data_IF_173295945996
#
_entry.id   IF_173295945996
#
_cell.length_a   1.000
_cell.length_b   1.000
_cell.length_c   1.000
_cell.angle_alpha   90.00
_cell.angle_beta   90.00
_cell.angle_gamma   90.00
#
_symmetry.space_group_name_H-M   'P 1'
#
loop_
_entity.id
_entity.type
_entity.pdbx_description
1 polymer ?
#
# COMPACT_ATOMS: atom_id res chain seq x y z
N UNK A 1 -3.84 -14.81 16.03
CA UNK A 1 -3.67 -15.09 13.91
C UNK A 1 -2.66 -14.82 13.57
N UNK A 2 -2.19 -14.04 13.39
CA UNK A 2 -0.61 -13.54 12.31
C UNK A 2 0.11 -14.27 12.06
N UNK A 3 0.87 -15.00 13.21
CA UNK A 3 1.84 -15.69 12.70
C UNK A 3 2.30 -16.97 11.25
N UNK A 4 0.86 -17.65 10.93
CA UNK A 4 0.80 -18.97 9.96
C UNK A 4 0.60 -18.09 8.69
N UNK A 5 0.35 -16.84 8.26
CA UNK A 5 0.36 -16.10 7.38
C UNK A 5 1.70 -15.73 6.32
N UNK A 6 2.60 -15.29 7.70
CA UNK A 6 3.59 -14.61 6.82
C UNK A 6 4.74 -15.32 6.72
N UNK A 7 4.83 -16.86 7.15
CA UNK A 7 6.42 -18.01 6.46
C UNK A 7 5.76 -18.12 4.98
N UNK A 8 4.30 -18.23 4.45
CA UNK A 8 3.99 -18.70 3.10
C UNK A 8 4.36 -17.76 2.13
N UNK A 9 4.05 -16.75 2.50
CA UNK A 9 4.18 -14.99 1.60
C UNK A 9 5.71 -14.95 1.12
N UNK A 10 6.19 -15.07 1.89
CA UNK A 10 7.94 -14.51 1.66
C UNK A 10 8.14 -15.72 0.81
N UNK A 11 7.81 -17.46 0.81
CA UNK A 11 8.40 -18.21 0.03
C UNK A 11 8.38 -18.38 -1.72
N UNK A 12 7.13 -17.87 -1.98
CA UNK A 12 6.91 -17.66 -3.18
C UNK A 12 7.26 -16.57 -4.22
N UNK A 13 7.44 -15.38 -3.56
CA UNK A 13 8.02 -14.29 -4.06
C UNK A 13 9.28 -14.39 -3.87
N UNK A 14 10.09 -14.62 -3.38
CA UNK A 14 11.42 -14.14 -2.78
C UNK A 14 12.04 -15.49 -4.16
N UNK A 15 13.64 -14.92 -4.69
CA UNK A 15 14.34 -16.08 -5.38
C UNK A 15 15.05 -16.78 -4.60
N UNK A 16 14.60 -18.10 -4.98
CA UNK A 16 14.86 -19.68 -4.75
C UNK A 16 16.43 -19.53 -5.32
N UNK A 17 17.55 -19.48 -4.56
CA UNK A 17 18.75 -19.81 -4.71
C UNK A 17 19.03 -21.30 -5.29
N UNK A 18 18.75 -22.18 -4.69
CA UNK A 18 18.73 -23.66 -5.65
C UNK A 18 17.98 -23.31 -6.69
N UNK A 19 16.87 -22.99 -7.66
CA UNK A 19 16.24 -22.94 -8.86
C UNK A 19 16.57 -21.50 -9.69
N UNK A 20 17.93 -21.15 -9.15
CA UNK A 20 18.80 -19.80 -10.26
C UNK A 20 18.82 -20.16 -11.46
N UNK A 21 19.91 -21.52 -11.40
CA UNK A 21 19.53 -21.76 -12.85
C UNK A 21 19.23 -21.91 -13.97
N UNK A 22 17.63 -22.42 -13.54
CA UNK A 22 16.33 -22.52 -14.04
C UNK A 22 16.18 -21.33 -14.51
N UNK A 23 16.09 -20.15 -13.57
CA UNK A 23 15.57 -18.88 -13.70
C UNK A 23 16.15 -18.65 -14.96
N UNK A 24 17.70 -18.39 -15.22
CA UNK A 24 18.18 -18.16 -16.05
C UNK A 24 17.96 -18.76 -17.83
N UNK A 25 17.54 -19.91 -17.90
CA UNK A 25 17.01 -20.62 -18.87
C UNK A 25 15.84 -19.83 -19.12
N UNK A 26 14.53 -19.93 -18.00
CA UNK A 26 13.50 -19.77 -18.36
C UNK A 26 13.33 -18.18 -19.22
N UNK A 27 14.04 -17.11 -17.96
CA UNK A 27 14.15 -15.79 -18.64
C UNK A 27 14.91 -15.34 -20.08
N UNK A 28 15.74 -16.27 -20.51
CA UNK A 28 16.53 -16.99 -21.89
C UNK A 28 15.49 -17.07 -22.93
N UNK A 29 14.81 -18.21 -22.60
CA UNK A 29 13.49 -18.82 -23.11
C UNK A 29 12.62 -17.69 -23.71
N UNK A 30 12.38 -16.86 -22.48
CA UNK A 30 11.38 -15.68 -22.70
C UNK A 30 11.55 -14.93 -24.03
N UNK A 31 12.63 -14.64 -23.63
CA UNK A 31 13.65 -13.22 -24.63
C UNK A 31 13.37 -13.97 -25.80
N UNK A 32 13.94 -15.23 -26.58
CA UNK A 32 14.03 -15.95 -27.68
C UNK A 32 12.19 -15.98 -27.99
N UNK A 33 11.36 -16.10 -27.59
CA UNK A 33 10.32 -15.95 -28.36
C UNK A 33 10.28 -14.77 -28.16
N UNK A 34 10.36 -13.50 -27.59
CA UNK A 34 9.68 -12.33 -27.54
C UNK A 34 8.28 -12.06 -26.12
N UNK A 35 8.67 -12.93 -25.05
CA UNK A 35 7.85 -12.98 -24.28
C UNK A 35 7.64 -12.01 -23.40
N UNK A 36 6.69 -11.33 -23.38
CA UNK A 36 6.53 -9.76 -21.72
C UNK A 36 6.34 -10.62 -20.84
N UNK A 37 7.29 -10.11 -19.77
CA UNK A 37 7.72 -11.02 -18.51
C UNK A 37 7.54 -9.65 -17.28
N UNK A 38 7.19 -9.62 -15.95
CA UNK A 38 7.73 -8.90 -15.36
C UNK A 38 8.79 -10.06 -14.14
N UNK A 39 9.79 -9.97 -14.20
CA UNK A 39 10.74 -10.09 -12.95
C UNK A 39 9.92 -10.87 -11.72
N UNK A 40 9.28 -10.17 -10.78
CA UNK A 40 8.39 -10.78 -9.66
C UNK A 40 7.42 -12.11 -10.03
N UNK A 41 7.11 -11.69 -10.72
CA UNK A 41 6.00 -12.95 -12.20
C UNK A 41 6.87 -14.28 -12.09
N UNK A 42 7.99 -14.07 -12.94
CA UNK A 42 8.95 -15.28 -13.33
C UNK A 42 9.01 -16.05 -12.03
N UNK A 43 9.65 -15.67 -10.95
CA UNK A 43 9.92 -16.25 -9.58
C UNK A 43 8.42 -16.90 -9.27
N UNK A 44 7.44 -15.85 -8.76
CA UNK A 44 6.22 -16.32 -8.54
C UNK A 44 5.93 -17.82 -9.17
N UNK A 45 5.75 -18.15 -10.82
CA UNK A 45 5.68 -18.56 -11.54
C UNK A 45 6.46 -20.08 -10.97
N UNK A 46 7.88 -19.79 -11.27
CA UNK A 46 9.02 -20.93 -10.95
C UNK A 46 8.98 -21.49 -9.81
N UNK A 47 8.70 -21.03 -8.86
CA UNK A 47 8.42 -21.47 -7.38
C UNK A 47 7.24 -22.07 -6.96
N UNK A 48 5.76 -21.85 -7.69
CA UNK A 48 4.88 -22.40 -7.82
C UNK A 48 4.93 -23.67 -8.52
N UNK A 49 5.63 -23.75 -9.37
CA UNK A 49 5.17 -25.04 -10.36
C UNK A 49 6.35 -25.85 -9.75
N UNK A 50 7.58 -25.18 -9.05
CA UNK A 50 8.68 -26.47 -8.23
C UNK A 50 7.73 -26.98 -7.66
N UNK A 51 6.72 -26.55 -6.71
CA UNK A 51 5.57 -27.81 -6.05
C UNK A 51 5.23 -28.83 -6.60
N UNK A 52 5.03 -28.75 -7.55
CA UNK A 52 4.69 -29.66 -8.45
C UNK A 52 5.71 -30.72 -8.57
N UNK A 53 4.82 -32.37 -8.07
CA UNK A 53 5.51 -33.66 -7.72
C UNK A 53 5.93 -34.11 -9.64
N UNK A 54 5.32 -33.71 -10.27
CA UNK A 54 5.71 -34.03 -11.84
C UNK A 54 7.39 -33.59 -12.42
N UNK A 55 7.61 -32.77 -11.60
CA UNK A 55 8.88 -32.42 -12.44
C UNK A 55 10.10 -32.59 -11.12
N UNK A 56 9.77 -33.52 -10.01
CA UNK A 56 10.94 -33.83 -9.32
C UNK A 56 11.99 -33.02 -8.69
N UNK A 57 11.11 -32.15 -8.40
CA UNK A 57 11.97 -30.76 -7.96
C UNK A 57 12.18 -30.56 -6.39
N UNK A 58 12.57 -31.78 -6.01
CA UNK A 58 12.49 -31.51 -4.45
C UNK A 58 13.23 -30.38 -3.85
N UNK A 59 12.93 -29.54 -2.72
CA UNK A 59 13.33 -28.27 -2.52
C UNK A 59 14.89 -27.92 -2.42
N UNK A 60 15.86 -28.76 -1.93
CA UNK A 60 17.04 -29.36 -2.07
C UNK A 60 18.10 -29.45 -2.84
N UNK A 61 17.41 -30.78 -4.06
CA UNK A 61 18.90 -30.72 -4.87
C UNK A 61 17.65 -31.26 -6.33
N UNK A 62 17.98 -30.11 -6.89
CA UNK A 62 17.98 -30.37 -8.63
C UNK A 62 17.56 -31.61 -9.37
N UNK A 63 17.43 -32.29 -10.08
CA UNK A 63 16.50 -33.57 -10.48
C UNK A 63 17.84 -34.08 -10.78
N UNK A 64 18.18 -34.94 -10.59
CA UNK A 64 19.08 -35.87 -11.68
C UNK A 64 18.86 -35.66 -12.93
N UNK A 65 17.34 -35.99 -13.55
CA UNK A 65 17.31 -35.93 -14.96
C UNK A 65 16.79 -34.60 -15.82
N UNK A 66 18.05 -34.40 -17.13
CA UNK A 66 17.80 -32.88 -17.47
C UNK A 66 16.73 -32.75 -18.29
N UNK A 67 15.68 -33.89 -18.47
CA UNK A 67 14.74 -34.02 -19.37
C UNK A 67 13.58 -33.04 -18.36
N UNK A 68 13.83 -33.63 -17.24
CA UNK A 68 12.51 -32.69 -16.41
C UNK A 68 13.12 -31.35 -15.93
N UNK A 69 14.14 -31.12 -16.19
CA UNK A 69 14.61 -29.74 -16.34
C UNK A 69 13.86 -28.56 -17.38
N UNK A 70 14.05 -29.22 -18.75
CA UNK A 70 13.45 -28.89 -19.85
C UNK A 70 12.54 -28.96 -19.89
N UNK A 71 11.76 -29.57 -19.87
CA UNK A 71 9.85 -29.78 -19.38
C UNK A 71 9.21 -28.80 -18.53
N UNK A 72 10.51 -28.93 -17.69
CA UNK A 72 9.69 -27.78 -16.35
C UNK A 72 9.94 -26.43 -16.90
N UNK A 73 11.18 -25.77 -17.38
CA UNK A 73 11.23 -24.54 -18.35
C UNK A 73 10.05 -24.25 -19.06
N UNK A 74 9.88 -25.26 -20.20
CA UNK A 74 8.88 -25.20 -20.98
C UNK A 74 7.37 -25.04 -20.16
N UNK A 75 7.29 -25.74 -19.29
CA UNK A 75 6.07 -25.55 -19.06
C UNK A 75 5.63 -24.05 -17.78
N UNK A 76 6.94 -23.48 -17.48
CA UNK A 76 7.06 -22.06 -17.01
C UNK A 76 6.87 -21.26 -18.35
N UNK A 77 7.56 -21.43 -19.09
CA UNK A 77 7.69 -20.44 -20.66
C UNK A 77 5.90 -20.56 -21.48
N UNK A 78 5.50 -21.76 -21.65
CA UNK A 78 3.65 -21.61 -21.90
C UNK A 78 3.09 -21.33 -21.31
N UNK A 79 3.01 -21.23 -19.52
CA UNK A 79 2.17 -20.72 -18.85
C UNK A 79 2.51 -18.76 -18.85
N UNK A 80 3.53 -18.52 -19.06
CA UNK A 80 3.97 -17.15 -19.03
C UNK A 80 3.93 -16.50 -20.55
N UNK A 81 3.80 -17.34 -21.66
CA UNK A 81 3.29 -16.66 -23.12
C UNK A 81 2.20 -16.04 -23.36
N UNK A 82 1.02 -17.05 -22.77
CA UNK A 82 -0.39 -16.33 -22.69
C UNK A 82 -0.66 -15.90 -21.23
N UNK A 83 -0.50 -14.63 -22.42
CA UNK A 83 -0.78 -12.72 -21.66
C UNK A 83 -2.01 -12.60 -21.06
N UNK A 84 -3.14 -13.23 -22.02
CA UNK A 84 -4.72 -13.38 -21.28
C UNK A 84 -5.47 -14.59 -20.96
N UNK A 85 -4.27 -15.76 -20.99
CA UNK A 85 -5.05 -16.74 -19.90
C UNK A 85 -5.68 -16.23 -19.24
N UNK A 86 -7.01 -16.96 -18.38
CA UNK A 86 -7.40 -16.83 -17.17
C UNK A 86 -6.46 -17.34 -16.21
N UNK A 87 -5.74 -18.04 -16.76
CA UNK A 87 -4.53 -18.78 -15.62
C UNK A 87 -3.55 -17.66 -15.13
N UNK A 88 -3.06 -17.18 -16.20
CA UNK A 88 -1.52 -16.46 -16.08
C UNK A 88 -2.47 -14.98 -15.20
N UNK A 89 -3.57 -14.26 -15.73
CA UNK A 89 -4.42 -13.84 -14.95
C UNK A 89 -4.49 -13.66 -13.35
N UNK A 90 -4.73 -14.72 -12.76
CA UNK A 90 -4.99 -15.47 -11.24
C UNK A 90 -3.68 -15.32 -10.86
N UNK A 91 -2.42 -16.00 -11.47
CA UNK A 91 -1.20 -16.01 -10.69
C UNK A 91 -0.93 -14.32 -10.97
N UNK A 92 -1.16 -13.59 -11.63
CA UNK A 92 -0.76 -11.98 -11.71
C UNK A 92 -1.47 -11.66 -10.40
N UNK A 93 -2.67 -11.85 -10.27
CA UNK A 93 -3.30 -11.21 -9.02
C UNK A 93 -2.92 -12.24 -7.98
N UNK A 94 -2.56 -12.62 -7.29
CA UNK A 94 -1.83 -13.99 -6.55
C UNK A 94 -0.86 -13.28 -6.03
N UNK A 95 0.33 -12.90 -7.13
CA UNK A 95 1.50 -12.49 -7.28
C UNK A 95 1.55 -10.74 -6.97
N UNK A 96 0.50 -10.36 -7.48
CA UNK A 96 0.45 -8.53 -6.88
C UNK A 96 0.08 -8.30 -5.58
N UNK A 97 -1.17 -9.56 -5.31
CA UNK A 97 -1.40 -9.12 -3.75
C UNK A 97 -0.83 -9.67 -3.03
N UNK A 98 0.12 -11.22 -2.96
CA UNK A 98 1.16 -11.40 -1.95
C UNK A 98 2.01 -10.26 -1.96
N UNK A 99 2.41 -9.53 -2.88
CA UNK A 99 3.53 -8.65 -3.10
C UNK A 99 3.25 -7.06 -1.91
N UNK A 100 2.00 -6.73 -2.75
CA UNK A 100 1.66 -5.23 -2.61
C UNK A 100 0.08 -5.20 -1.29
N UNK A 101 -0.19 -6.63 -0.83
CA UNK A 101 -1.26 -6.16 0.28
C UNK A 101 -0.34 -6.13 1.52
N UNK A 102 -0.98 -4.04 1.90
CA UNK A 102 -0.15 -3.70 2.53
C UNK A 102 0.17 -4.17 3.71
N UNK A 103 1.01 -3.76 4.97
CA UNK A 103 1.18 -3.62 6.17
C UNK A 103 1.07 -2.35 6.61
N UNK A 104 -0.20 -1.70 7.21
CA UNK A 104 -0.63 -0.54 7.68
C UNK A 104 -0.10 0.13 8.06
N UNK A 105 1.00 -0.60 9.04
CA UNK A 105 2.06 -0.07 10.35
C UNK A 105 3.46 0.60 9.34
N UNK A 106 3.72 -0.62 8.34
CA UNK A 106 4.50 -0.08 7.33
C UNK A 106 4.15 1.05 6.55
N UNK A 107 3.31 1.13 6.28
CA UNK A 107 2.85 2.58 5.13
C UNK A 107 2.83 3.86 5.82
N UNK A 108 2.67 3.58 7.24
CA UNK A 108 2.48 4.78 7.86
C UNK A 108 4.29 5.27 8.47
N UNK A 109 5.11 4.29 8.61
CA UNK A 109 6.18 4.70 9.06
C UNK A 109 7.26 5.00 7.30
N UNK A 110 6.94 4.21 6.60
CA UNK A 110 7.22 4.56 5.45
C UNK A 110 6.85 5.88 5.25
N UNK A 111 5.58 6.37 5.22
CA UNK A 111 4.84 7.99 4.87
C UNK A 111 6.39 8.72 6.40
N UNK A 112 6.29 8.51 6.97
CA UNK A 112 6.83 9.45 8.29
C UNK A 112 8.56 9.86 7.76
N UNK A 113 8.87 8.65 7.47
CA UNK A 113 10.61 8.19 6.84
C UNK A 113 10.88 9.15 5.55
N UNK A 114 9.95 9.14 5.10
CA UNK A 114 9.22 9.68 3.08
C UNK A 114 9.28 11.28 3.94
N UNK A 115 8.44 11.80 4.71
CA UNK A 115 8.45 13.13 5.19
C UNK A 115 10.07 14.10 5.71
N UNK A 116 10.39 12.71 7.22
CA UNK A 116 11.77 13.43 7.34
C UNK A 116 13.17 13.26 6.54
N UNK A 117 13.13 12.56 5.21
CA UNK A 117 13.86 12.44 4.01
C UNK A 117 13.94 13.78 3.63
N UNK A 118 12.84 14.39 3.17
CA UNK A 118 12.44 15.50 2.38
C UNK A 118 12.82 16.84 3.38
N UNK A 119 12.22 16.79 4.16
CA UNK A 119 12.67 17.86 5.21
C UNK A 119 13.46 17.79 5.98
N UNK A 120 14.45 17.04 5.63
CA UNK A 120 15.98 16.97 6.28
C UNK A 120 16.70 18.42 6.35
N UNK A 121 17.03 18.54 5.05
CA UNK A 121 17.85 19.77 4.08
C UNK A 121 17.39 20.70 5.15
N UNK A 122 16.02 21.52 5.22
CA UNK A 122 15.64 22.39 5.36
C UNK A 122 15.65 22.78 7.19
N UNK A 123 15.14 21.48 7.60
CA UNK A 123 15.92 21.34 9.00
C UNK A 123 17.43 21.57 9.28
N UNK A 124 17.86 20.99 8.94
CA UNK A 124 19.64 21.14 8.82
C UNK A 124 19.89 22.49 8.66
N UNK A 125 19.86 23.25 7.38
CA UNK A 125 19.92 25.01 7.18
C UNK A 125 19.07 25.71 8.81
N UNK A 126 18.08 25.21 9.46
CA UNK A 126 17.91 26.05 10.77
C UNK A 126 18.56 25.65 11.84
N UNK A 127 19.01 24.54 12.03
CA UNK A 127 20.19 24.10 13.00
C UNK A 127 21.17 24.63 13.08
N UNK A 128 21.94 24.86 11.82
CA UNK A 128 23.56 24.23 11.26
C UNK A 128 23.52 26.10 11.09
N UNK A 129 22.59 27.09 10.24
CA UNK A 129 22.92 28.16 10.44
C UNK A 129 23.41 29.43 11.84
N UNK A 130 24.76 29.83 11.00
CA UNK A 130 25.14 31.13 12.43
C UNK A 130 24.97 32.05 11.56
N UNK A 131 23.88 32.73 13.24
CA UNK A 131 23.23 34.25 12.71
C UNK A 131 24.05 35.32 13.64
N UNK A 132 24.32 36.13 12.82
CA UNK A 132 25.13 37.21 12.94
C UNK A 132 24.42 38.45 13.02
N UNK A 133 23.51 38.29 11.65
CA UNK A 133 22.80 39.85 11.93
C UNK A 133 21.13 39.47 12.16
N UNK A 134 20.04 41.04 12.29
CA UNK A 134 18.98 40.74 12.20
C UNK A 134 18.31 40.08 10.96
N UNK A 135 18.60 40.50 9.60
CA UNK A 135 18.51 40.28 8.37
C UNK A 135 18.47 38.39 8.13
N UNK A 136 19.45 38.15 8.58
CA UNK A 136 20.00 36.33 9.05
C UNK A 136 19.13 35.99 9.65
N UNK A 137 18.62 36.26 11.24
CA UNK A 137 17.95 35.94 11.76
C UNK A 137 15.81 35.92 11.10
N UNK A 138 15.50 37.06 10.26
CA UNK A 138 14.25 36.68 9.48
C UNK A 138 14.53 35.71 8.82
N UNK A 139 15.46 35.54 7.81
CA UNK A 139 15.59 34.34 7.27
C UNK A 139 15.54 33.04 7.26
N UNK A 140 16.34 33.37 8.77
CA UNK A 140 16.25 31.61 9.27
C UNK A 140 14.77 31.56 10.12
N UNK A 141 13.91 32.25 10.65
CA UNK A 141 12.59 32.31 11.13
C UNK A 141 11.22 32.04 10.02
N UNK A 142 11.81 32.58 8.65
CA UNK A 142 11.38 32.42 7.85
C UNK A 142 10.94 30.82 7.03
N UNK A 143 12.00 30.44 7.22
CA UNK A 143 12.33 28.67 7.09
C UNK A 143 12.31 28.16 8.42
N UNK A 144 11.95 28.42 9.68
CA UNK A 144 10.74 27.89 10.62
C UNK A 144 9.69 27.95 10.53
N UNK A 145 9.05 28.82 10.05
CA UNK A 145 7.58 28.97 9.48
C UNK A 145 7.51 27.35 8.41
N UNK A 146 8.35 27.68 7.40
CA UNK A 146 7.81 26.68 6.08
C UNK A 146 8.22 25.21 6.83
N UNK A 147 8.76 25.00 7.74
CA UNK A 147 9.40 23.91 8.52
C UNK A 147 8.24 23.43 9.49
N UNK A 148 7.55 24.35 10.34
CA UNK A 148 6.49 23.74 10.82
C UNK A 148 5.21 23.50 9.88
N UNK A 149 5.56 24.65 8.72
CA UNK A 149 3.89 24.44 8.02
C UNK A 149 4.01 22.81 7.54
N UNK A 150 5.12 22.34 6.80
CA UNK A 150 5.31 21.25 6.45
C UNK A 150 5.35 19.73 7.49
N UNK A 151 5.96 20.10 7.95
CA UNK A 151 6.37 19.07 9.10
C UNK A 151 4.75 18.86 9.57
N UNK A 152 4.04 19.70 10.30
CA UNK A 152 2.85 19.16 10.48
C UNK A 152 1.91 19.52 9.96
N UNK A 153 1.67 19.05 9.01
CA UNK A 153 0.41 19.03 7.56
C UNK A 153 -0.29 20.63 8.01
N UNK A 154 0.46 21.68 8.40
CA UNK A 154 -0.70 22.59 8.34
C UNK A 154 -1.12 23.68 6.92
N UNK A 155 -1.17 23.09 6.37
CA UNK A 155 -1.67 23.64 5.08
C UNK A 155 -0.31 23.62 3.75
N UNK A 156 -0.57 24.35 2.89
CA UNK A 156 0.67 24.59 1.22
C UNK A 156 1.00 25.27 1.80
N UNK A 157 2.52 25.62 1.97
CA UNK A 157 3.65 26.55 2.08
C UNK A 157 3.58 27.70 0.86
N UNK A 158 3.37 27.66 -0.11
CA UNK A 158 2.72 28.39 -1.52
C UNK A 158 1.98 29.40 -0.86
N UNK A 159 1.02 29.19 0.20
CA UNK A 159 0.06 30.09 0.16
C UNK A 159 0.14 30.92 1.70
N UNK A 160 0.05 32.37 0.91
CA UNK A 160 0.48 33.35 1.64
C UNK A 160 -0.24 33.39 2.86
N UNK A 161 -1.68 32.86 3.35
CA UNK A 161 -2.36 32.70 4.35
C UNK A 161 -2.08 31.90 5.24
N UNK A 162 -1.98 30.39 4.64
CA UNK A 162 -1.33 29.41 5.77
C UNK A 162 0.09 30.26 6.24
N UNK A 163 0.77 30.65 5.60
CA UNK A 163 2.32 31.53 6.15
C UNK A 163 1.89 32.51 7.43
N UNK A 164 1.32 33.08 6.65
CA UNK A 164 0.44 34.63 7.59
C UNK A 164 0.27 34.01 9.04
N UNK A 165 -0.40 33.33 8.87
CA UNK A 165 -1.43 32.40 10.07
C UNK A 165 -0.33 31.87 10.80
N UNK A 166 0.60 30.89 10.17
CA UNK A 166 1.36 30.26 10.93
C UNK A 166 2.67 30.98 11.34
N UNK A 167 2.90 32.19 10.67
CA UNK A 167 3.74 33.56 11.81
C UNK A 167 3.17 33.79 12.61
N UNK A 168 1.73 34.26 12.25
CA UNK A 168 1.20 35.00 13.84
C UNK A 168 1.09 33.83 15.45
N UNK A 169 0.28 32.60 15.08
CA UNK A 169 1.00 31.91 16.13
C UNK A 169 2.65 31.43 16.47
N UNK A 170 3.06 31.60 15.61
CA UNK A 170 5.08 31.61 16.24
C UNK A 170 5.32 32.86 16.83
N UNK A 171 4.63 34.07 16.31
CA UNK A 171 4.96 35.50 17.41
C UNK A 171 4.14 35.18 18.34
N UNK A 172 3.37 34.81 18.63
CA UNK A 172 2.15 34.57 20.06
C UNK A 172 3.41 33.53 20.96
N UNK A 173 3.95 32.84 20.69
CA UNK A 173 4.81 31.74 21.36
C UNK A 173 5.87 32.43 22.08
N UNK A 174 6.51 32.99 20.91
CA UNK A 174 8.49 33.52 20.69
C UNK A 174 8.28 35.29 20.62
N UNK A 175 8.52 35.78 21.78
CA UNK A 175 9.14 37.31 21.41
C UNK A 175 10.38 37.79 21.12
N UNK A 176 10.55 38.86 20.28
CA UNK A 176 12.37 38.95 19.46
C UNK A 176 13.18 38.37 20.52
N UNK A 177 13.33 38.51 21.76
CA UNK A 177 13.87 38.18 22.62
C UNK A 177 14.09 36.70 22.35
N UNK A 178 13.13 35.72 22.30
CA UNK A 178 13.31 34.03 22.56
C UNK A 178 13.62 33.75 20.70
N UNK A 179 13.55 34.77 20.09
CA UNK A 179 14.47 34.49 18.42
C UNK A 179 15.24 34.82 18.37
N UNK A 180 15.72 35.62 19.46
CA UNK A 180 17.15 35.60 19.80
C UNK A 180 17.99 35.01 20.44
N UNK A 181 17.38 34.32 21.59
CA UNK A 181 17.99 32.79 22.04
C UNK A 181 18.38 32.04 20.96
N UNK A 182 17.04 31.61 20.34
CA UNK A 182 17.16 30.49 19.73
C UNK A 182 18.24 29.86 18.70
N UNK A 183 18.63 31.15 18.07
CA UNK A 183 19.97 31.34 17.19
C UNK A 183 20.85 31.03 17.82
N UNK A 184 20.85 31.25 19.08
CA UNK A 184 22.45 31.28 19.89
C UNK A 184 22.48 29.61 20.41
N UNK A 185 21.27 29.13 20.25
CA UNK A 185 21.32 27.67 21.00
C UNK A 185 22.64 26.63 20.30
N UNK A 186 22.92 25.85 20.81
CA UNK A 186 23.78 25.17 20.69
C UNK A 186 23.06 23.63 19.41
N UNK A 187 23.42 23.25 18.75
CA UNK A 187 22.95 22.45 17.41
C UNK A 187 22.18 20.75 18.13
N UNK A 188 21.97 20.94 19.21
CA UNK A 188 21.08 19.95 20.07
C UNK A 188 20.15 20.68 20.33
N UNK A 189 20.29 21.71 20.97
CA UNK A 189 19.33 22.12 21.96
C UNK A 189 18.59 23.27 21.25
N UNK A 190 18.32 23.29 19.77
CA UNK A 190 17.95 24.18 18.90
C UNK A 190 16.59 22.90 18.07
N UNK A 191 17.88 21.80 17.91
CA UNK A 191 16.50 20.64 17.56
C UNK A 191 15.26 20.45 18.21
N UNK A 192 15.88 20.47 19.50
CA UNK A 192 14.69 20.04 20.29
C UNK A 192 13.91 21.60 20.70
N UNK A 193 14.40 22.21 20.57
CA UNK A 193 13.25 23.80 20.71
C UNK A 193 12.65 23.90 19.40
N UNK A 194 13.24 23.58 18.78
CA UNK A 194 12.42 23.63 17.02
C UNK A 194 11.20 22.81 17.10
N UNK A 195 11.66 21.34 17.61
CA UNK A 195 10.40 20.13 17.61
C UNK A 195 9.60 20.52 18.86
N UNK A 196 9.99 21.22 19.78
CA UNK A 196 8.77 21.87 20.94
C UNK A 196 7.75 23.13 19.85
N UNK A 197 8.90 23.84 19.54
CA UNK A 197 8.26 25.31 18.67
C UNK A 197 6.90 24.80 17.61
N UNK A 198 7.22 23.97 17.22
CA UNK A 198 6.43 23.08 16.22
C UNK A 198 5.51 22.64 16.49
N UNK A 199 5.29 21.87 18.06
CA UNK A 199 4.21 21.21 18.27
C UNK A 199 2.88 22.36 19.17
N UNK A 200 4.00 23.23 19.65
CA UNK A 200 3.30 24.31 20.38
C UNK A 200 2.36 24.94 18.80
N UNK A 201 2.94 25.75 18.18
CA UNK A 201 2.51 26.48 17.00
C UNK A 201 1.22 25.35 16.23
N UNK A 202 1.65 24.17 15.92
CA UNK A 202 1.22 23.80 15.59
C UNK A 202 -0.66 23.59 16.36
N UNK A 203 -0.49 23.49 17.49
CA UNK A 203 -1.37 23.22 18.46
C UNK A 203 -2.20 24.61 18.15
N UNK A 204 -1.44 25.60 18.60
CA UNK A 204 -2.38 27.66 18.23
C UNK A 204 -2.80 26.96 17.41
N UNK A 205 -2.78 26.56 16.29
CA UNK A 205 -3.30 26.48 14.53
C UNK A 205 -4.47 25.51 14.24
N UNK A 206 -4.43 24.82 14.97
CA UNK A 206 -5.46 23.88 15.33
C UNK A 206 -6.67 24.34 15.96
N UNK A 207 -6.46 25.02 17.08
CA UNK A 207 -7.55 25.47 18.14
C UNK A 207 -8.29 26.62 17.30
N UNK A 208 -7.39 27.70 17.03
CA UNK A 208 -7.96 28.66 16.14
C UNK A 208 -8.77 28.50 14.92
N UNK A 209 -8.57 27.08 14.06
CA UNK A 209 -8.85 26.79 13.40
C UNK A 209 -10.69 26.11 14.04
N UNK A 210 -10.41 25.34 15.30
CA UNK A 210 -11.68 24.96 16.01
C UNK A 210 -12.78 25.89 16.29
N UNK A 211 -12.21 26.76 17.07
CA UNK A 211 -12.87 28.18 17.65
C UNK A 211 -13.37 28.90 16.53
N UNK A 212 -13.49 28.48 14.84
CA UNK A 212 -14.12 29.58 13.99
C UNK A 212 -13.66 30.67 13.86
N UNK A 213 -11.68 31.32 14.83
CA UNK A 213 -11.33 32.08 14.21
C UNK A 213 -10.36 32.64 12.83
N UNK A 214 -9.76 31.01 11.88
CA UNK A 214 -9.25 31.41 10.69
C UNK A 214 -9.31 29.96 10.68
N UNK A 215 -9.36 29.64 9.39
CA UNK A 215 -9.13 28.60 8.81
C UNK A 215 -8.38 27.96 7.92
N UNK A 216 -7.76 29.11 7.26
CA UNK A 216 -7.23 29.18 5.74
C UNK A 216 -6.44 28.73 5.40
N UNK A 217 -6.62 27.49 4.47
CA UNK A 217 -5.87 26.51 3.61
C UNK A 217 -4.76 25.22 4.89
N UNK A 218 -5.63 24.51 5.82
CA UNK A 218 -5.34 23.45 6.85
C UNK A 218 -6.51 22.29 6.48
N UNK A 219 -6.42 21.52 6.28
CA UNK A 219 -7.05 20.37 5.95
C UNK A 219 -8.37 20.26 6.22
N UNK A 220 -9.46 19.46 6.46
CA UNK A 220 -10.10 18.92 7.16
C UNK A 220 -10.10 17.00 7.08
N UNK A 221 -8.91 16.74 7.44
CA UNK A 221 -8.68 15.61 7.89
C UNK A 221 -9.40 14.63 8.27
N UNK A 222 -10.23 14.34 8.98
CA UNK A 222 -11.98 13.89 9.67
C UNK A 222 -12.70 13.86 8.60
N UNK A 223 -12.69 14.30 8.10
CA UNK A 223 -13.65 14.88 6.59
C UNK A 223 -13.62 13.93 5.87
N UNK A 224 -12.00 13.99 5.12
CA UNK A 224 -10.79 13.73 4.07
C UNK A 224 -11.33 11.88 4.01
N UNK A 225 -10.78 11.48 5.73
CA UNK A 225 -10.34 10.54 5.64
C UNK A 225 -11.62 9.63 5.67
N UNK A 226 -12.75 10.13 6.29
CA UNK A 226 -14.46 9.35 6.12
C UNK A 226 -14.94 9.76 4.56
N UNK A 227 -14.98 10.66 3.84
CA UNK A 227 -15.38 11.06 2.40
C UNK A 227 -14.05 9.35 1.55
N UNK A 228 -12.86 9.37 2.02
CA UNK A 228 -12.20 8.91 1.02
C UNK A 228 -12.39 6.84 1.68
N UNK A 229 -12.69 6.52 2.60
CA UNK A 229 -13.38 5.44 3.03
C UNK A 229 -14.55 5.40 2.52
N UNK A 230 -15.89 6.43 2.43
CA UNK A 230 -17.06 5.80 2.01
C UNK A 230 -17.09 5.59 0.18
N UNK A 231 -15.84 6.53 0.08
CA UNK A 231 -15.60 6.09 -1.59
C UNK A 231 -14.93 4.89 -2.08
N UNK A 232 -14.14 4.34 -1.51
CA UNK A 232 -13.15 3.29 -1.63
C UNK A 232 -14.26 2.10 -0.96
N UNK A 233 -14.88 2.67 0.33
CA UNK A 233 -15.85 1.33 -0.01
C UNK A 233 -16.79 1.15 -1.10
N UNK A 234 -17.44 2.35 -1.24
CA UNK A 234 -18.50 2.07 -2.27
C UNK A 234 -17.87 1.29 -3.90
N UNK A 235 -16.79 1.49 -4.29
CA UNK A 235 -16.33 1.09 -5.22
C UNK A 235 -15.63 -0.55 -5.10
N UNK A 236 -15.12 -0.99 -4.20
CA UNK A 236 -15.56 -2.21 -3.71
C UNK A 236 -16.69 -2.95 -4.03
N UNK A 237 -17.30 -2.31 -3.17
CA UNK A 237 -18.77 -3.42 -3.49
C UNK A 237 -19.48 -3.36 -4.32
N UNK A 238 -19.28 -2.50 -5.36
CA UNK A 238 -19.74 -2.28 -7.00
C UNK A 238 -19.15 -3.37 -7.73
N UNK A 239 -17.38 -3.22 -7.38
CA UNK A 239 -16.87 -4.46 -7.92
C UNK A 239 -17.22 -5.53 -7.05
N UNK A 240 -17.18 -6.10 -6.45
CA UNK A 240 -17.89 -6.98 -5.52
C UNK A 240 -19.53 -8.09 -6.63
N UNK A 241 -19.88 -7.02 -6.36
CA UNK A 241 -21.17 -7.22 -7.11
C UNK A 241 -21.11 -8.02 -8.49
N UNK A 242 -20.23 -7.29 -9.50
CA UNK A 242 -19.79 -7.52 -10.69
C UNK A 242 -19.33 -8.63 -10.60
N UNK A 243 -18.14 -9.16 -9.76
CA UNK A 243 -17.37 -10.10 -9.26
C UNK A 243 -18.24 -11.25 -9.15
N UNK A 244 -19.49 -11.26 -8.48
CA UNK A 244 -20.78 -12.08 -7.77
C UNK A 244 -21.18 -12.83 -9.13
N UNK A 245 -21.86 -11.93 -10.36
CA UNK A 245 -22.42 -11.78 -11.36
C UNK A 245 -21.94 -12.91 -12.07
N UNK A 246 -20.44 -12.65 -12.22
CA UNK A 246 -19.65 -13.53 -13.15
C UNK A 246 -19.77 -14.75 -12.69
N UNK A 247 -19.46 -15.01 -11.16
CA UNK A 247 -19.00 -16.42 -10.69
C UNK A 247 -20.37 -16.70 -10.62
N UNK A 248 -21.38 -16.45 -10.17
CA UNK A 248 -23.07 -17.08 -10.03
C UNK A 248 -23.09 -18.04 -11.47
N UNK A 249 -22.65 -16.82 -12.79
CA UNK A 249 -23.06 -16.96 -14.24
C UNK A 249 -22.48 -18.73 -14.72
N UNK A 250 -20.68 -17.94 -14.17
CA UNK A 250 -19.93 -19.36 -14.65
C UNK A 250 -20.31 -20.74 -13.59
N UNK A 251 -20.54 -20.88 -12.35
CA UNK A 251 -21.02 -21.78 -11.67
C UNK A 251 -22.09 -22.50 -12.12
N UNK A 252 -23.08 -21.82 -12.69
CA UNK A 252 -24.58 -22.10 -13.47
C UNK A 252 -24.29 -22.78 -14.42
N UNK A 253 -23.58 -22.42 -15.35
CA UNK A 253 -23.01 -23.44 -16.81
C UNK A 253 -22.12 -24.19 -16.49
N UNK A 254 -21.30 -24.48 -15.38
CA UNK A 254 -20.40 -25.65 -15.33
C UNK A 254 -21.21 -26.58 -14.63
N UNK A 255 -22.00 -26.07 -13.49
CA UNK A 255 -23.08 -27.31 -13.06
C UNK A 255 -23.98 -27.40 -13.91
N UNK A 256 -24.69 -27.05 -14.88
CA UNK A 256 -25.06 -27.66 -15.79
C UNK A 256 -24.60 -28.51 -16.95
N UNK A 257 -23.49 -28.36 -17.32
CA UNK A 257 -22.72 -29.00 -18.25
C UNK A 257 -22.21 -30.67 -17.15
N UNK A 258 -21.88 -30.49 -16.40
CA UNK A 258 -21.46 -31.77 -14.98
C UNK A 258 -22.68 -32.55 -14.79
N UNK A 259 -22.77 -33.82 -15.61
CA UNK A 259 -23.75 -34.79 -14.68
C UNK A 259 -23.02 -36.21 -14.17
N UNK A 260 -23.42 -36.61 -13.02
CA UNK A 260 -22.74 -37.56 -12.48
C UNK A 260 -23.60 -38.97 -12.87
N UNK A 261 -22.87 -39.59 -13.55
CA UNK A 261 -22.93 -41.29 -14.36
C UNK A 261 -22.98 -42.25 -13.10
N UNK A 262 -24.42 -42.24 -12.57
CA UNK A 262 -24.21 -43.32 -11.31
C UNK A 262 -24.17 -44.89 -11.42
N UNK A 263 -23.74 -45.36 -13.11
CA UNK A 263 -23.72 -46.77 -13.49
C UNK A 263 -22.51 -47.21 -13.16
N UNK A 264 -21.16 -45.70 -13.70
CA UNK A 264 -19.86 -45.79 -13.63
C UNK A 264 -19.40 -45.54 -12.76
N UNK A 265 -20.14 -44.57 -11.66
CA UNK A 265 -19.73 -44.07 -10.59
C UNK A 265 -18.52 -42.52 -10.69
N UNK A 266 -18.79 -42.05 -11.99
CA UNK A 266 -17.86 -41.26 -12.85
C UNK A 266 -18.74 -39.94 -13.08
N UNK A 267 -17.68 -38.55 -12.99
CA UNK A 267 -18.44 -37.53 -13.29
C UNK A 267 -18.11 -37.52 -14.94
N UNK A 268 -19.65 -36.93 -15.60
CA UNK A 268 -19.50 -37.04 -17.31
C UNK A 268 -19.41 -35.46 -17.55
N UNK A 269 -18.68 -34.81 -18.43
CA UNK A 269 -19.44 -33.71 -18.95
C UNK A 269 -20.23 -34.17 -19.94
N UNK A 270 -21.68 -33.39 -19.96
CA UNK A 270 -22.32 -33.15 -20.91
C UNK A 270 -22.38 -31.83 -21.63
N UNK A 271 -21.47 -31.81 -22.69
CA UNK A 271 -21.57 -30.53 -23.58
C UNK A 271 -22.23 -30.20 -25.01
N UNK A 272 -22.95 -29.17 -24.75
CA UNK A 272 -23.61 -28.34 -26.18
C UNK A 272 -22.87 -28.87 -27.55
N UNK A 273 -23.70 -28.97 -28.48
CA UNK A 273 -23.42 -29.15 -29.73
C UNK A 273 -21.94 -28.51 -30.08
N UNK A 274 -22.13 -27.23 -29.84
CA UNK A 274 -20.84 -26.37 -30.35
C UNK A 274 -19.60 -26.06 -29.04
N UNK A 275 -19.61 -26.65 -28.27
CA UNK A 275 -18.98 -26.17 -27.03
C UNK A 275 -17.80 -27.52 -27.03
N UNK A 276 -16.65 -27.42 -27.36
CA UNK A 276 -15.33 -28.00 -26.79
C UNK A 276 -15.37 -28.47 -26.14
N UNK A 277 -14.48 -29.32 -25.47
CA UNK A 277 -13.73 -29.85 -24.22
C UNK A 277 -12.55 -28.54 -24.20
N UNK A 278 -11.89 -28.01 -24.21
CA UNK A 278 -10.83 -26.84 -24.03
C UNK A 278 -11.89 -25.55 -23.70
N UNK A 279 -13.00 -25.58 -24.28
CA UNK A 279 -14.28 -24.22 -23.96
C UNK A 279 -14.26 -24.53 -22.41
N UNK A 280 -14.98 -25.40 -21.90
CA UNK A 280 -15.20 -26.44 -20.82
C UNK A 280 -13.94 -26.13 -20.02
N UNK A 281 -12.34 -25.84 -20.20
CA UNK A 281 -11.76 -25.78 -19.30
C UNK A 281 -11.23 -24.83 -19.06
N UNK A 282 -11.44 -23.78 -20.78
CA UNK A 282 -11.12 -22.08 -20.22
C UNK A 282 -12.54 -21.49 -19.31
N UNK A 283 -13.51 -22.56 -19.39
CA UNK A 283 -14.62 -21.60 -18.19
C UNK A 283 -14.40 -22.20 -16.93
N UNK A 284 -13.80 -23.07 -16.90
CA UNK A 284 -13.40 -23.71 -15.18
C UNK A 284 -12.31 -22.70 -14.86
N UNK A 285 -11.17 -22.13 -15.74
CA UNK A 285 -9.80 -21.32 -15.62
C UNK A 285 -10.62 -19.72 -15.13
N UNK A 286 -11.59 -19.53 -15.89
CA UNK A 286 -12.07 -18.34 -16.09
C UNK A 286 -13.22 -18.24 -14.60
N UNK A 287 -13.68 -19.49 -14.14
CA UNK A 287 -14.28 -19.03 -12.27
C UNK A 287 -13.56 -19.17 -11.44
N UNK A 288 -12.51 -19.66 -11.81
CA UNK A 288 -11.28 -19.86 -10.24
C UNK A 288 -10.55 -18.81 -10.43
N UNK A 289 -10.22 -17.67 -11.89
CA UNK A 289 -9.87 -16.39 -11.96
C UNK A 289 -11.27 -15.69 -10.97
N UNK A 290 -12.34 -15.70 -11.44
CA UNK A 290 -13.03 -14.73 -10.57
C UNK A 290 -13.57 -15.15 -9.14
N UNK A 291 -13.07 -16.04 -8.82
CA UNK A 291 -13.56 -16.93 -7.27
C UNK A 291 -12.14 -16.19 -6.51
N UNK A 292 -10.90 -16.02 -7.43
CA UNK A 292 -9.80 -15.74 -6.89
C UNK A 292 -10.21 -14.00 -6.33
N UNK A 293 -10.20 -13.13 -7.66
CA UNK A 293 -10.57 -12.04 -7.47
C UNK A 293 -11.91 -11.45 -6.34
N UNK A 294 -12.85 -12.44 -5.89
CA UNK A 294 -13.78 -12.28 -4.73
C UNK A 294 -13.26 -12.05 -3.84
N UNK A 295 -12.32 -13.62 -3.54
CA UNK A 295 -11.84 -13.40 -2.15
C UNK A 295 -11.01 -12.43 -1.46
N UNK A 296 -10.19 -11.46 -2.60
CA UNK A 296 -9.40 -10.75 -2.69
C UNK A 296 -10.21 -9.39 -2.54
N UNK A 297 -10.91 -9.39 -3.16
CA UNK A 297 -11.79 -8.05 -2.86
C UNK A 297 -12.77 -8.19 -1.83
N UNK A 298 -13.12 -8.99 -0.95
CA UNK A 298 -13.78 -9.62 0.30
C UNK A 298 -12.45 -9.15 1.28
N UNK A 299 -11.27 -9.49 1.22
CA UNK A 299 -10.15 -8.97 2.32
C UNK A 299 -10.01 -7.90 2.28
N UNK A 300 -10.35 -7.31 1.00
CA UNK A 300 -9.81 -5.70 1.09
C UNK A 300 -11.07 -5.03 1.56
N UNK A 301 -12.12 -5.58 1.70
CA UNK A 301 -13.87 -4.60 2.09
C UNK A 301 -13.18 -5.14 3.74
N UNK A 302 -12.95 -5.99 4.19
CA UNK A 302 -12.61 -6.51 5.96
C UNK A 302 -11.42 -6.15 6.22
N UNK A 303 -10.26 -5.68 5.91
CA UNK A 303 -9.56 -4.66 6.14
C UNK A 303 -10.26 -3.04 6.01
N UNK A 304 -10.81 -2.41 4.85
CA UNK A 304 -11.45 -1.01 5.07
C UNK A 304 -12.46 -1.20 6.13
N UNK A 305 -13.04 -2.37 6.57
CA UNK A 305 -14.33 -2.42 8.16
C UNK A 305 -13.13 -2.29 9.23
N UNK A 306 -12.19 -2.86 9.39
CA UNK A 306 -10.77 -2.68 10.40
C UNK A 306 -10.21 -1.15 10.38
N UNK A 307 -9.93 -0.30 9.10
CA UNK A 307 -9.51 1.02 8.69
C UNK A 307 -10.65 1.72 9.73
N UNK A 308 -11.87 1.86 9.46
CA UNK A 308 -12.98 2.42 9.88
C UNK A 308 -13.25 2.58 11.36
N UNK A 309 -13.06 1.24 12.28
CA UNK A 309 -13.18 1.36 13.49
C UNK A 309 -11.63 2.40 13.98
N UNK A 310 -10.74 2.39 13.21
CA UNK A 310 -8.92 3.29 13.77
C UNK A 310 -9.57 4.87 13.26
N UNK A 311 -10.22 5.45 12.21
CA UNK A 311 -10.79 6.37 11.51
C UNK A 311 -11.62 7.10 12.98
N UNK A 312 -12.63 6.33 13.18
CA UNK A 312 -13.40 6.53 14.20
C UNK A 312 -12.55 6.63 15.84
N UNK A 313 -12.14 6.02 16.11
CA UNK A 313 -11.04 6.10 17.18
C UNK A 313 -10.28 7.18 17.41
N UNK A 314 -9.78 7.70 16.26
CA UNK A 314 -8.69 8.83 16.22
C UNK A 314 -9.65 10.01 15.98
N UNK A 315 -10.39 10.03 15.09
CA UNK A 315 -11.89 10.96 15.47
C UNK A 315 -12.34 11.56 16.64
N UNK A 316 -12.40 10.36 17.52
CA UNK A 316 -12.81 10.77 18.94
C UNK A 316 -11.94 10.74 19.94
N UNK A 317 -10.42 10.18 19.95
CA UNK A 317 -9.86 10.91 20.81
C UNK A 317 -9.33 12.50 19.72
N UNK A 318 -8.94 12.79 19.08
CA UNK A 318 -8.92 14.22 18.22
C UNK A 318 -9.99 15.35 18.85
N UNK A 319 -11.21 14.43 19.06
CA UNK A 319 -11.84 15.54 19.03
C UNK A 319 -12.49 15.94 20.77
N UNK A 320 -11.86 14.72 21.58
CA UNK A 320 -11.62 14.85 23.56
C UNK A 320 -10.54 16.03 23.77
N UNK A 321 -9.50 15.55 22.68
CA UNK A 321 -8.39 16.48 23.15
C UNK A 321 -8.56 17.61 22.82
N UNK A 322 -8.92 18.42 21.61
CA UNK A 322 -9.64 19.99 21.36
C UNK A 322 -10.55 19.95 22.32
N UNK A 323 -11.53 19.56 22.91
CA UNK A 323 -12.12 19.80 24.27
C UNK A 323 -11.47 20.07 25.35
N UNK A 324 -10.51 19.55 25.55
CA UNK A 324 -9.55 19.94 26.76
C UNK A 324 -9.07 21.04 26.41
N UNK A 325 -8.07 21.38 25.29
CA UNK A 325 -7.31 22.84 24.76
C UNK A 325 -8.38 23.77 24.97
N UNK A 326 -10.22 23.84 24.59
CA UNK A 326 -10.74 24.52 24.88
C UNK A 326 -11.14 25.20 26.25
N UNK A 327 -11.17 23.81 26.88
CA UNK A 327 -11.26 23.99 28.15
C UNK A 327 -10.19 24.61 29.29
N UNK A 328 -8.63 24.66 28.75
CA UNK A 328 -7.46 25.26 29.04
C UNK A 328 -7.40 26.48 28.90
N UNK A 329 -8.10 26.98 27.92
CA UNK A 329 -7.50 28.26 27.17
C UNK A 329 -8.86 29.18 27.69
N UNK A 330 -9.99 28.43 28.20
CA UNK A 330 -11.07 29.49 28.93
C UNK A 330 -10.67 30.05 30.24
N UNK A 331 -9.78 30.90 30.24
CA UNK A 331 -9.53 31.51 31.50
C UNK A 331 -8.47 32.97 30.83
#
# INVERSE_FOLDING_TARGET
MSAFINVPRARLLEPNAALSPLLQEILRHCERRNIRYDRPLVHFVMNLLSLDPRYELFMETVSAERRNHDDFVEACCTVLNDDRSPTLITLRMQCYFLGNFFDRDEIVEKHARNLQAKTFALTKEIIDHDVITKDEQDEVFNKVIVDIVVNMGLGNPECKDVMAETMRALNSVMSRSDKAKFVTLDRKERLMALKDIREIVAGIRIFNKHSGNTANGMADLPKIIDQSHESTKSILQITLCEIMDKVNLLTSALSAAIAYDLRNRSIITLLPENITADDFETIKDLLAMYRQHEVYTRQLIDELAGIKLLIDGCKQEYEARLLRIHEAVQY
#
